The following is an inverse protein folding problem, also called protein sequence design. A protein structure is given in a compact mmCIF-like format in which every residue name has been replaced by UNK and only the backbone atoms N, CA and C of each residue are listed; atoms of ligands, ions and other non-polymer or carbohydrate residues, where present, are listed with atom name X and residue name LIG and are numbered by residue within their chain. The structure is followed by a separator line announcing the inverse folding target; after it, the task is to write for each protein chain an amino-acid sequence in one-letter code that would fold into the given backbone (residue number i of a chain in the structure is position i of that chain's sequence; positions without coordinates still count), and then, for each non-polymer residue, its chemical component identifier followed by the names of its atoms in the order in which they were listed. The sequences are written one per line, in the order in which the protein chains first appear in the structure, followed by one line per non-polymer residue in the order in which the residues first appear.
data_IF_410871713534
#
_entry.id   IF_410871713534
#
_cell.length_a   1.000
_cell.length_b   1.000
_cell.length_c   1.000
_cell.angle_alpha   90.00
_cell.angle_beta   90.00
_cell.angle_gamma   90.00
#
_symmetry.space_group_name_H-M   'P 1'
#
loop_
_entity.id
_entity.type
_entity.pdbx_description
1 polymer ?
#
# COMPACT_ATOMS: atom_id res chain seq x y z
N UNK A 1 -7.22 2.82 -30.17
CA UNK A 1 -8.48 3.40 -29.11
C UNK A 1 -10.00 3.56 -30.19
N UNK A 2 -10.95 2.83 -29.93
CA UNK A 2 -12.09 2.39 -30.45
C UNK A 2 -13.34 2.57 -29.57
N UNK A 3 -14.01 3.55 -30.22
CA UNK A 3 -15.91 3.25 -29.58
C UNK A 3 -16.71 2.27 -29.68
N UNK A 4 -17.13 1.96 -28.09
CA UNK A 4 -17.95 0.12 -28.50
C UNK A 4 -19.08 1.27 -27.77
N UNK A 5 -19.94 0.38 -28.83
CA UNK A 5 -21.38 1.29 -28.27
C UNK A 5 -22.22 -0.30 -28.20
N UNK A 6 -22.78 -0.11 -27.01
CA UNK A 6 -23.75 -1.53 -26.63
C UNK A 6 -25.37 -1.02 -26.53
N UNK A 7 -26.27 -1.39 -27.20
CA UNK A 7 -27.80 -1.28 -26.24
C UNK A 7 -27.83 -1.23 -25.16
N UNK A 8 -28.55 -0.36 -24.05
CA UNK A 8 -28.80 -0.72 -22.88
C UNK A 8 -30.59 0.16 -22.59
N UNK A 9 -31.78 -1.17 -23.50
CA UNK A 9 -33.04 -0.97 -23.22
C UNK A 9 -33.64 0.02 -24.33
N UNK A 10 -33.98 1.08 -24.44
CA UNK A 10 -33.95 2.02 -25.51
C UNK A 10 -32.86 2.98 -25.62
N UNK A 11 -31.94 2.78 -24.93
CA UNK A 11 -30.83 3.81 -25.50
C UNK A 11 -29.34 2.90 -25.62
N UNK A 12 -28.38 4.10 -26.04
CA UNK A 12 -26.94 3.70 -26.17
C UNK A 12 -25.90 3.86 -25.14
N UNK A 13 -25.23 2.81 -24.81
CA UNK A 13 -23.66 3.54 -23.82
C UNK A 13 -22.52 3.41 -24.94
N UNK A 14 -22.10 3.90 -24.65
CA UNK A 14 -20.58 4.35 -25.21
C UNK A 14 -19.53 3.98 -24.41
N UNK A 15 -18.44 3.40 -24.89
CA UNK A 15 -17.05 3.06 -24.29
C UNK A 15 -15.56 3.20 -25.04
N UNK A 16 -15.19 4.11 -24.34
CA UNK A 16 -14.08 3.95 -25.00
C UNK A 16 -13.32 2.61 -24.89
N UNK A 17 -12.77 2.27 -25.78
CA UNK A 17 -11.73 0.62 -25.47
C UNK A 17 -10.37 0.93 -26.10
N UNK A 18 -9.57 0.49 -25.29
CA UNK A 18 -8.25 0.12 -25.81
C UNK A 18 -7.96 -1.46 -25.70
N UNK A 19 -7.40 -2.23 -26.49
CA UNK A 19 -7.28 -3.53 -26.64
C UNK A 19 -5.68 -3.71 -26.81
N UNK A 20 -5.21 -4.34 -26.46
CA UNK A 20 -3.08 -5.02 -26.62
C UNK A 20 -3.19 -6.34 -25.93
N UNK A 21 -2.34 -6.89 -26.89
CA UNK A 21 -1.73 -8.27 -26.09
C UNK A 21 -0.78 -8.21 -24.86
N UNK A 22 -0.70 -8.97 -24.00
CA UNK A 22 0.44 -9.10 -22.94
C UNK A 22 -0.23 -11.13 -22.57
N UNK A 23 1.14 -11.18 -22.89
CA UNK A 23 1.57 -13.10 -22.67
C UNK A 23 0.48 -13.76 -23.39
N UNK A 24 0.25 -13.54 -24.61
CA UNK A 24 -0.87 -14.04 -25.85
C UNK A 24 -2.03 -13.51 -25.33
N UNK A 25 -2.62 -13.41 -24.59
CA UNK A 25 -3.97 -12.83 -23.99
C UNK A 25 -4.37 -11.22 -24.55
N UNK A 26 -5.84 -11.34 -24.84
CA UNK A 26 -5.70 -10.01 -25.41
C UNK A 26 -6.51 -9.40 -24.11
N UNK A 27 -6.10 -8.18 -23.75
CA UNK A 27 -6.56 -7.44 -22.54
C UNK A 27 -7.26 -6.09 -23.18
N UNK A 28 -8.49 -6.19 -22.20
CA UNK A 28 -8.98 -4.49 -22.77
C UNK A 28 -9.35 -4.04 -21.59
N UNK A 29 -9.40 -2.63 -21.92
CA UNK A 29 -9.51 -1.31 -21.11
C UNK A 29 -10.63 -1.00 -21.80
N UNK A 30 -11.59 -0.49 -20.77
CA UNK A 30 -12.68 0.41 -21.00
C UNK A 30 -13.18 0.97 -20.30
N UNK A 31 -13.72 2.38 -20.75
CA UNK A 31 -13.99 3.62 -20.17
C UNK A 31 -14.86 3.78 -20.59
N UNK A 32 -16.41 4.08 -19.51
CA UNK A 32 -17.40 4.63 -20.14
C UNK A 32 -17.88 5.95 -20.53
N UNK A 33 -18.25 6.42 -21.42
CA UNK A 33 -18.30 7.57 -21.77
C UNK A 33 -19.44 8.03 -21.22
N UNK A 34 -20.65 7.43 -21.23
CA UNK A 34 -21.79 7.72 -21.52
C UNK A 34 -23.00 7.13 -21.96
N UNK A 35 -24.66 7.30 -21.55
CA UNK A 35 -25.59 6.73 -22.46
C UNK A 35 -26.42 7.76 -23.28
N UNK A 36 -26.75 7.88 -24.37
CA UNK A 36 -27.32 8.62 -25.17
C UNK A 36 -26.10 9.75 -25.88
N UNK A 37 -25.38 9.59 -25.86
CA UNK A 37 -24.52 11.04 -26.05
C UNK A 37 -24.44 11.87 -27.39
N UNK A 38 -24.72 12.69 -27.55
CA UNK A 38 -24.38 13.48 -29.12
C UNK A 38 -23.24 13.36 -29.33
N UNK A 39 -23.16 13.41 -30.61
CA UNK A 39 -21.55 13.70 -31.47
C UNK A 39 -20.73 14.69 -30.43
N UNK A 40 -20.38 15.70 -30.29
CA UNK A 40 -19.37 16.84 -29.67
C UNK A 40 -19.21 16.24 -28.09
N UNK A 41 -20.35 15.83 -27.55
CA UNK A 41 -20.23 15.22 -25.76
C UNK A 41 -19.52 13.96 -26.06
N UNK A 42 -19.71 13.19 -27.05
CA UNK A 42 -18.64 12.03 -27.48
C UNK A 42 -17.46 12.39 -27.58
N UNK A 43 -17.40 13.37 -28.59
CA UNK A 43 -15.69 13.76 -28.61
C UNK A 43 -14.78 14.22 -27.16
N UNK A 44 -15.19 15.13 -27.34
CA UNK A 44 -14.88 15.52 -25.93
C UNK A 44 -15.02 15.05 -24.44
N UNK A 45 -15.62 13.68 -24.43
CA UNK A 45 -15.67 12.50 -23.49
C UNK A 45 -14.34 11.53 -23.78
N UNK A 46 -14.26 11.51 -25.31
CA UNK A 46 -13.33 10.26 -25.82
C UNK A 46 -11.84 11.14 -25.59
N UNK A 47 -11.97 12.64 -25.62
CA UNK A 47 -10.70 13.30 -25.34
C UNK A 47 -10.37 12.92 -23.65
N UNK A 48 -11.02 12.98 -22.70
CA UNK A 48 -10.79 12.89 -21.52
C UNK A 48 -10.28 11.38 -21.21
N UNK A 49 -11.33 10.05 -21.63
CA UNK A 49 -10.95 9.28 -21.68
C UNK A 49 -9.67 8.46 -22.10
N UNK A 50 -9.14 9.16 -23.53
CA UNK A 50 -8.14 8.59 -24.18
C UNK A 50 -6.72 9.11 -23.61
N UNK A 51 -6.81 10.53 -23.01
CA UNK A 51 -6.06 10.55 -21.93
C UNK A 51 -5.73 9.76 -20.56
N UNK A 52 -6.92 9.60 -20.15
CA UNK A 52 -7.18 8.52 -18.55
C UNK A 52 -6.54 6.74 -19.35
N UNK A 53 -6.85 6.22 -20.17
CA UNK A 53 -6.51 4.89 -20.78
C UNK A 53 -5.18 5.03 -21.25
N UNK A 54 -4.65 5.97 -22.01
CA UNK A 54 -2.90 6.24 -21.81
C UNK A 54 -2.21 6.17 -20.76
N UNK A 55 -2.51 7.12 -19.73
CA UNK A 55 -2.21 6.95 -18.66
C UNK A 55 -2.18 5.78 -17.60
N UNK A 56 -3.04 5.08 -17.75
CA UNK A 56 -3.48 3.81 -17.87
C UNK A 56 -2.60 2.80 -18.45
N UNK A 57 -2.27 2.38 -19.33
CA UNK A 57 -1.51 2.41 -20.45
C UNK A 57 -0.06 2.28 -19.91
N UNK A 58 0.77 3.87 -19.57
CA UNK A 58 1.74 3.37 -19.12
C UNK A 58 1.97 3.05 -18.01
N UNK A 59 0.65 2.69 -17.04
CA UNK A 59 1.21 2.24 -15.75
C UNK A 59 0.93 0.36 -15.99
N UNK A 60 -0.03 0.12 -17.14
CA UNK A 60 0.07 -1.18 -17.52
C UNK A 60 1.06 -2.16 -17.86
N UNK A 61 2.21 -1.35 -19.23
CA UNK A 61 3.34 -1.84 -19.57
C UNK A 61 4.57 -1.86 -18.74
N UNK A 62 4.22 -2.24 -17.04
CA UNK A 62 5.76 -2.39 -16.49
C UNK A 62 5.41 -2.59 -15.29
N UNK A 63 5.28 -3.42 -14.59
CA UNK A 63 6.04 -3.53 -13.39
C UNK A 63 7.98 -3.36 -14.20
N UNK A 64 8.19 -2.23 -14.45
CA UNK A 64 9.35 -2.19 -14.69
C UNK A 64 10.19 -2.62 -13.57
N UNK A 65 11.19 -3.21 -12.63
CA UNK A 65 11.88 -3.52 -12.08
C UNK A 65 12.36 -1.69 -11.41
N UNK A 66 11.70 -1.38 -10.57
CA UNK A 66 11.56 -0.26 -10.07
C UNK A 66 13.12 0.27 -9.48
N UNK A 67 13.72 -0.70 -10.00
CA UNK A 67 15.48 0.04 -9.89
C UNK A 67 16.45 -0.29 -10.86
N UNK A 68 15.60 -0.52 -12.00
CA UNK A 68 16.39 -0.14 -13.48
C UNK A 68 16.66 1.07 -13.63
N UNK A 69 15.88 2.21 -13.41
CA UNK A 69 15.91 3.57 -13.51
C UNK A 69 16.00 4.73 -12.23
N UNK A 70 15.91 4.38 -10.91
CA UNK A 70 15.41 5.08 -9.53
C UNK A 70 17.05 5.36 -8.58
N UNK A 71 17.59 4.48 -8.83
CA UNK A 71 18.99 4.87 -8.01
C UNK A 71 20.26 4.57 -8.99
N UNK A 72 20.92 5.73 -8.98
CA UNK A 72 22.28 5.76 -9.63
C UNK A 72 23.34 4.66 -8.53
N UNK A 73 24.56 4.07 -9.13
CA UNK A 73 24.70 3.32 -8.03
C UNK A 73 25.79 4.47 -7.23
N UNK A 74 25.75 5.97 -7.51
CA UNK A 74 25.92 6.56 -6.02
C UNK A 74 24.99 6.52 -5.15
N UNK A 75 23.08 6.62 -5.48
CA UNK A 75 22.75 6.54 -4.70
C UNK A 75 22.34 5.39 -3.59
N UNK A 76 22.44 4.21 -4.50
CA UNK A 76 22.73 2.99 -3.74
C UNK A 76 23.80 2.89 -2.62
N UNK A 77 24.93 3.84 -2.98
CA UNK A 77 26.16 3.92 -2.23
C UNK A 77 25.80 4.79 -0.88
N UNK A 78 25.17 5.66 -1.10
CA UNK A 78 24.40 6.82 -0.02
C UNK A 78 23.54 6.06 0.81
N UNK A 79 22.57 5.25 0.65
CA UNK A 79 21.43 4.25 1.23
C UNK A 79 22.66 3.10 1.91
N UNK A 80 23.47 2.34 1.26
CA UNK A 80 24.32 2.13 2.05
C UNK A 80 25.34 2.74 3.03
N UNK A 81 25.74 3.23 2.90
CA UNK A 81 26.49 5.01 3.82
C UNK A 81 25.29 5.21 5.26
N UNK A 82 23.87 5.48 4.83
CA UNK A 82 23.20 5.79 5.70
C UNK A 82 22.99 4.60 6.72
N UNK A 83 23.06 2.84 6.07
CA UNK A 83 22.48 1.81 7.11
C UNK A 83 24.01 1.54 7.83
N UNK A 84 25.56 2.31 6.86
CA UNK A 84 26.69 1.74 7.28
C UNK A 84 27.12 2.99 8.94
N UNK A 85 26.60 3.88 9.21
CA UNK A 85 26.61 5.07 9.82
C UNK A 85 25.94 4.82 11.13
N UNK A 86 25.37 3.19 11.30
CA UNK A 86 25.04 3.12 12.72
C UNK A 86 23.46 3.32 13.28
N UNK A 87 23.19 4.72 12.83
CA UNK A 87 21.82 4.69 12.70
C UNK A 87 20.75 4.09 12.71
N UNK A 88 20.63 3.26 11.83
CA UNK A 88 19.72 2.31 11.56
C UNK A 88 19.87 0.84 11.81
N UNK A 89 20.60 0.93 13.14
CA UNK A 89 21.49 -0.79 13.86
C UNK A 89 20.77 -0.21 15.77
N UNK A 90 19.51 -0.46 16.01
CA UNK A 90 19.45 -0.75 17.19
C UNK A 90 19.43 -2.27 17.73
N UNK A 91 19.83 -2.78 18.36
CA UNK A 91 19.75 -3.72 19.50
C UNK A 91 18.30 -4.61 19.66
N UNK A 92 17.84 -5.82 19.73
CA UNK A 92 16.53 -6.66 20.52
C UNK A 92 16.32 -5.29 21.18
N UNK A 93 14.67 -5.05 20.81
CA UNK A 93 13.51 -4.26 21.42
C UNK A 93 13.55 -5.61 22.48
N UNK A 94 13.21 -5.32 23.77
CA UNK A 94 12.27 -5.94 24.78
C UNK A 94 11.10 -6.19 24.57
N UNK A 95 10.92 -7.07 25.54
CA UNK A 95 9.48 -7.41 25.43
C UNK A 95 8.56 -6.35 25.58
N UNK A 96 8.97 -5.39 26.73
CA UNK A 96 7.99 -3.95 27.09
C UNK A 96 7.90 -2.89 26.02
N UNK A 97 9.23 -3.05 25.36
CA UNK A 97 9.46 -2.11 23.73
C UNK A 97 8.56 -2.46 22.51
N UNK A 98 8.53 -3.85 22.82
CA UNK A 98 7.87 -4.69 21.85
C UNK A 98 6.04 -4.37 21.83
N UNK A 99 6.08 -4.46 23.45
CA UNK A 99 4.20 -4.16 23.41
C UNK A 99 4.09 -2.20 23.07
N UNK A 100 4.97 -1.43 23.68
CA UNK A 100 4.68 -0.02 23.34
C UNK A 100 5.03 0.26 21.78
N UNK A 101 5.45 -0.71 21.00
CA UNK A 101 5.80 -0.33 19.42
C UNK A 101 4.34 -0.80 18.80
N UNK A 102 3.75 -2.02 19.47
CA UNK A 102 2.66 -2.02 18.84
C UNK A 102 1.34 -1.38 19.05
N UNK A 103 1.24 -0.88 20.37
CA UNK A 103 0.51 0.29 20.78
C UNK A 103 0.49 1.41 20.07
N UNK A 104 1.88 1.76 19.91
CA UNK A 104 2.02 3.22 19.63
C UNK A 104 2.05 2.94 17.44
N UNK A 105 1.99 1.52 17.26
CA UNK A 105 1.91 1.52 15.81
C UNK A 105 0.50 1.26 15.13
N UNK A 106 -0.41 0.73 16.45
CA UNK A 106 -2.10 0.04 16.07
C UNK A 106 -2.73 1.67 16.29
N UNK A 107 -2.06 2.32 17.37
CA UNK A 107 -2.95 4.17 17.12
C UNK A 107 -2.57 4.62 15.90
N UNK A 108 -1.46 5.21 15.66
CA UNK A 108 -0.68 5.50 14.19
C UNK A 108 -1.58 5.08 13.33
N UNK A 109 -1.44 3.86 12.74
CA UNK A 109 -1.57 3.32 11.71
C UNK A 109 -3.24 3.27 11.33
N UNK A 110 -4.06 2.84 12.42
CA UNK A 110 -5.79 3.11 12.28
C UNK A 110 -5.87 4.78 12.57
N UNK A 111 -5.37 5.43 12.61
CA UNK A 111 -5.39 6.75 12.85
C UNK A 111 -5.26 7.38 11.25
N UNK A 112 -4.73 7.37 10.80
CA UNK A 112 -3.91 7.26 9.57
C UNK A 112 -5.31 7.33 8.51
N UNK A 113 -5.53 6.22 8.93
CA UNK A 113 -7.01 5.26 7.89
C UNK A 113 -8.42 6.55 8.67
N UNK A 114 -8.58 7.04 9.71
CA UNK A 114 -9.62 7.92 10.17
C UNK A 114 -9.82 7.43 11.48
N UNK A 115 -9.78 6.62 11.98
CA UNK A 115 -10.02 5.91 13.55
C UNK A 115 -9.99 7.14 14.25
N UNK A 116 -10.80 6.99 15.27
CA UNK A 116 -11.28 7.78 16.20
C UNK A 116 -10.94 7.44 17.79
N UNK A 117 -10.16 6.41 17.65
CA UNK A 117 -9.26 6.23 18.79
C UNK A 117 -7.82 6.81 19.50
N UNK A 118 -7.92 7.13 20.79
CA UNK A 118 -6.62 7.94 21.20
C UNK A 118 -5.83 7.05 21.67
N UNK A 119 -4.72 7.51 21.31
CA UNK A 119 -3.09 7.15 21.64
C UNK A 119 -3.72 5.96 23.38
N UNK A 120 -4.17 6.34 24.50
CA UNK A 120 -4.69 6.63 25.58
C UNK A 120 -5.50 5.34 25.80
N UNK A 121 -6.84 5.23 24.99
CA UNK A 121 -7.60 4.53 25.08
C UNK A 121 -7.06 2.74 24.16
N UNK A 122 -6.34 3.16 23.42
CA UNK A 122 -5.34 2.32 22.28
C UNK A 122 -4.23 1.70 23.84
N UNK A 123 -3.71 2.10 24.01
CA UNK A 123 -2.77 1.67 25.24
C UNK A 123 -3.51 1.04 26.49
N UNK A 124 -5.15 1.54 26.91
CA UNK A 124 -5.71 0.85 27.94
C UNK A 124 -6.44 -0.51 27.34
N UNK A 125 -7.12 -0.37 26.00
CA UNK A 125 -7.31 -1.93 25.22
C UNK A 125 -6.30 -3.02 25.39
N UNK A 126 -5.24 -2.56 25.16
CA UNK A 126 -4.05 -3.66 25.11
C UNK A 126 -3.42 -3.81 26.16
N UNK A 127 -3.36 -3.02 27.14
CA UNK A 127 -2.50 -3.93 28.13
C UNK A 127 -3.79 -3.50 29.87
N UNK A 128 -5.01 -4.02 29.45
CA UNK A 128 -5.57 -4.09 30.47
C UNK A 128 -7.22 -4.31 29.46
N UNK A 129 -7.56 -4.72 28.89
CA UNK A 129 -8.60 -4.97 28.01
C UNK A 129 -10.06 -4.19 28.57
N UNK A 130 -9.48 -2.67 28.51
CA UNK A 130 -10.22 -1.91 28.51
C UNK A 130 -10.91 -1.66 27.73
N UNK A 131 -12.24 -1.52 27.28
CA UNK A 131 -13.05 -1.37 25.87
C UNK A 131 -13.73 0.40 25.92
N UNK A 132 -12.57 0.84 25.15
CA UNK A 132 -13.56 2.50 24.94
C UNK A 132 -14.67 2.25 24.35
N UNK A 133 -15.23 3.30 24.80
CA UNK A 133 -17.03 3.77 24.60
C UNK A 133 -17.05 4.28 22.93
N UNK A 134 -15.92 3.34 21.75
CA UNK A 134 -16.28 4.45 20.57
C UNK A 134 -16.52 3.31 19.68
N UNK A 135 -16.05 3.15 18.16
CA UNK A 135 -16.25 2.29 17.65
C UNK A 135 -16.21 0.61 17.66
N UNK A 136 -17.15 -0.36 17.42
CA UNK A 136 -16.49 -1.64 17.91
C UNK A 136 -15.54 -2.12 16.53
N UNK A 137 -15.79 -1.37 15.92
CA UNK A 137 -14.98 -1.71 14.38
C UNK A 137 -13.23 -1.33 14.90
N UNK A 138 -13.20 -0.11 15.39
CA UNK A 138 -12.09 1.06 15.43
C UNK A 138 -11.57 0.02 16.72
N UNK A 139 -11.97 -0.52 17.34
CA UNK A 139 -11.66 -1.60 18.84
C UNK A 139 -10.96 -2.94 18.10
N UNK A 140 -11.82 -3.33 16.90
CA UNK A 140 -11.37 -4.99 16.96
C UNK A 140 -10.12 -4.58 15.49
N UNK A 141 -10.06 -3.94 14.70
CA UNK A 141 -9.22 -3.52 14.24
C UNK A 141 -8.06 -3.18 14.71
N UNK A 142 -7.80 -2.35 15.85
CA UNK A 142 -6.99 -1.56 16.76
C UNK A 142 -5.92 -3.05 17.05
N UNK A 143 -7.07 -4.38 17.76
CA UNK A 143 -6.73 -5.23 18.42
C UNK A 143 -6.14 -6.23 17.07
N UNK A 144 -6.65 -6.49 15.79
CA UNK A 144 -6.16 -7.00 15.11
C UNK A 144 -4.67 -6.54 14.43
N UNK A 145 -4.53 -5.27 14.06
CA UNK A 145 -2.94 -4.88 13.91
C UNK A 145 -2.22 -4.80 15.09
N UNK A 146 -2.48 -5.30 16.45
CA UNK A 146 -1.62 -5.73 17.20
C UNK A 146 -0.95 -7.12 17.02
N UNK A 147 -2.28 -8.05 17.00
CA UNK A 147 -2.62 -9.17 16.50
C UNK A 147 -0.98 -9.62 15.26
N UNK A 148 -1.09 -8.65 14.23
CA UNK A 148 -0.61 -8.77 12.72
C UNK A 148 1.05 -8.80 13.57
N UNK A 149 1.23 -7.42 14.26
CA UNK A 149 2.44 -7.31 14.65
C UNK A 149 2.78 -8.47 15.24
N UNK A 150 2.41 -8.82 16.17
CA UNK A 150 3.01 -10.49 17.19
C UNK A 150 2.90 -11.50 16.06
N UNK A 151 2.05 -11.67 15.21
CA UNK A 151 2.58 -12.66 13.97
C UNK A 151 3.38 -12.45 13.39
N UNK A 152 4.15 -11.26 12.70
CA UNK A 152 5.13 -11.01 11.60
C UNK A 152 6.80 -11.50 12.78
N UNK A 153 6.41 -10.84 14.05
CA UNK A 153 7.48 -10.86 15.17
C UNK A 153 7.65 -11.67 15.72
N UNK A 154 7.02 -13.28 15.81
CA UNK A 154 7.11 -14.27 16.27
C UNK A 154 7.34 -14.96 15.69
N UNK A 155 6.23 -15.37 13.94
CA UNK A 155 6.88 -16.35 13.20
C UNK A 155 8.21 -15.97 11.62
N UNK A 156 8.35 -14.23 11.57
CA UNK A 156 9.36 -13.81 10.66
C UNK A 156 8.65 -14.46 9.58
N UNK A 157 7.76 -14.71 8.85
CA UNK A 157 7.12 -15.58 7.82
C UNK A 157 7.94 -14.51 6.22
N UNK A 158 8.20 -15.68 5.24
CA UNK A 158 8.15 -15.31 3.69
C UNK A 158 7.14 -14.62 3.23
N UNK A 159 8.19 -13.37 2.66
CA UNK A 159 6.97 -12.45 1.77
C UNK A 159 6.30 -13.59 0.76
N UNK A 160 4.99 -13.47 0.75
CA UNK A 160 4.02 -14.63 -0.11
C UNK A 160 2.96 -13.66 -0.56
N UNK A 161 1.78 -14.25 -1.27
CA UNK A 161 0.72 -13.39 -1.39
C UNK A 161 -0.32 -14.14 -0.37
N UNK A 162 0.15 -15.23 0.22
CA UNK A 162 -1.10 -16.09 1.42
C UNK A 162 -0.47 -15.06 2.96
N UNK A 163 0.76 -14.71 2.94
CA UNK A 163 1.32 -13.83 3.89
C UNK A 163 0.50 -12.35 4.14
N UNK A 164 0.20 -12.04 3.21
CA UNK A 164 -0.47 -10.52 2.40
C UNK A 164 -1.69 -10.49 2.65
N UNK A 165 -2.91 -11.98 2.21
CA UNK A 165 -3.86 -12.05 2.98
C UNK A 165 -3.99 -12.78 3.74
N UNK A 166 -3.42 -12.62 4.76
CA UNK A 166 -3.23 -13.46 6.04
C UNK A 166 -3.03 -12.31 6.89
N UNK A 167 -2.06 -11.03 6.63
CA UNK A 167 -2.19 -9.88 7.54
C UNK A 167 -3.29 -9.13 6.85
N UNK A 168 -4.35 -8.94 6.53
CA UNK A 168 -5.41 -7.98 5.92
C UNK A 168 -6.59 -9.37 6.59
N UNK A 169 -6.33 -10.25 6.63
CA UNK A 169 -7.51 -11.05 7.52
C UNK A 169 -7.14 -11.09 9.15
N UNK A 170 -5.94 -11.07 9.54
CA UNK A 170 -5.57 -10.75 11.20
C UNK A 170 -6.37 -9.28 11.46
N UNK A 171 -6.20 -8.43 10.60
CA UNK A 171 -6.43 -6.77 10.95
C UNK A 171 -8.13 -7.37 11.01
N UNK A 172 -8.31 -7.39 9.45
CA UNK A 172 -10.16 -7.49 9.70
C UNK A 172 -11.40 -8.36 9.72
N UNK A 173 -10.87 -9.62 9.80
CA UNK A 173 -11.65 -10.81 10.59
C UNK A 173 -12.94 -10.61 10.99
N UNK A 174 -12.91 -9.59 12.23
CA UNK A 174 -14.49 -9.27 12.97
C UNK A 174 -14.61 -8.32 11.98
N UNK A 175 -14.43 -7.17 11.09
CA UNK A 175 -15.04 -5.98 10.75
C UNK A 175 -15.34 -6.24 9.19
N UNK A 176 -15.02 -7.09 8.69
CA UNK A 176 -15.19 -6.86 7.03
C UNK A 176 -15.66 -8.20 6.89
N UNK A 177 -16.37 -8.77 5.83
CA UNK A 177 -16.98 -10.11 5.53
C UNK A 177 -15.83 -10.78 4.26
N UNK A 178 -14.93 -10.18 3.43
CA UNK A 178 -14.11 -9.74 2.17
C UNK A 178 -12.94 -9.82 3.06
N UNK A 179 -12.24 -10.41 4.44
CA UNK A 179 -11.40 -10.24 5.18
C UNK A 179 -10.25 -11.37 4.64
N UNK A 180 -8.82 -11.08 4.08
CA UNK A 180 -7.99 -11.68 3.60
C UNK A 180 -8.55 -12.02 1.91
N UNK A 181 -9.65 -11.53 1.11
CA UNK A 181 -9.70 -11.64 0.14
C UNK A 181 -9.47 -10.19 -0.72
N UNK A 182 -8.66 -10.95 -2.02
CA UNK A 182 -8.36 -9.55 -2.66
C UNK A 182 -9.53 -9.36 -3.29
N UNK A 183 -9.71 -7.79 -3.87
CA UNK A 183 -10.96 -7.65 -4.56
C UNK A 183 -11.50 -7.78 -5.84
N UNK A 184 -12.46 -8.36 -5.69
CA UNK A 184 -13.10 -9.10 -7.28
C UNK A 184 -13.21 -8.08 -8.34
N UNK A 185 -12.82 -8.96 -9.52
CA UNK A 185 -13.10 -8.44 -10.68
C UNK A 185 -13.49 -7.40 -11.04
N UNK A 186 -13.59 -6.62 -11.87
CA UNK A 186 -14.16 -5.41 -11.69
C UNK A 186 -14.33 -4.15 -10.92
N UNK A 187 -14.00 -4.67 -9.62
CA UNK A 187 -13.72 -3.57 -8.45
C UNK A 187 -12.44 -2.53 -8.47
N UNK A 188 -12.37 -1.49 -8.97
CA UNK A 188 -11.85 -0.55 -9.18
C UNK A 188 -11.49 0.24 -8.19
N UNK A 189 -10.51 0.41 -6.89
CA UNK A 189 -10.27 1.28 -5.96
C UNK A 189 -9.36 2.13 -6.39
N UNK A 190 -9.54 3.68 -5.56
CA UNK A 190 -9.60 4.74 -5.81
C UNK A 190 -9.24 5.57 -4.40
N UNK A 191 -7.64 5.99 -4.22
CA UNK A 191 -7.80 7.20 -3.25
C UNK A 191 -8.08 8.21 -4.11
N UNK A 192 -8.73 9.02 -3.03
CA UNK A 192 -9.61 10.66 -3.07
C UNK A 192 -8.68 11.52 -1.93
N UNK A 193 -7.93 12.53 -2.40
CA UNK A 193 -7.99 13.50 -1.34
C UNK A 193 -8.83 13.85 -0.39
N UNK A 194 -8.88 15.01 0.26
CA UNK A 194 -9.62 15.95 0.88
C UNK A 194 -10.62 16.57 0.30
N UNK A 195 -10.29 16.92 -1.11
CA UNK A 195 -11.56 17.61 -2.04
C UNK A 195 -11.77 16.72 -2.39
N UNK A 196 -11.96 14.88 -2.56
CA UNK A 196 -12.43 14.11 -3.59
C UNK A 196 -12.49 13.85 -4.23
N UNK A 197 -10.81 14.38 -4.55
CA UNK A 197 -10.36 14.18 -6.23
C UNK A 197 -10.08 12.77 -6.23
N UNK A 198 -9.56 12.43 -7.45
CA UNK A 198 -8.99 10.73 -7.53
C UNK A 198 -7.39 11.33 -7.77
N UNK A 199 -6.58 10.88 -6.42
CA UNK A 199 -5.31 10.91 -6.53
C UNK A 199 -4.57 9.32 -6.90
N UNK A 200 -5.10 9.06 -6.73
CA UNK A 200 -4.88 7.27 -6.86
C UNK A 200 -5.72 6.24 -7.39
N UNK A 201 -4.70 5.52 -8.33
CA UNK A 201 -6.09 4.34 -9.00
C UNK A 201 -4.87 2.98 -8.65
N UNK A 202 -5.52 2.35 -8.14
CA UNK A 202 -5.18 0.83 -7.31
C UNK A 202 -4.89 0.44 -9.20
N UNK A 203 -4.42 -1.27 -9.07
CA UNK A 203 -3.93 -1.41 -10.20
C UNK A 203 -5.43 -2.38 -10.74
N UNK A 204 -5.53 -2.63 -12.03
CA UNK A 204 -6.56 -3.40 -12.46
C UNK A 204 -7.05 -4.17 -12.42
N UNK A 205 -8.20 -4.56 -11.71
CA UNK A 205 -8.62 -5.54 -10.28
C UNK A 205 -8.05 -7.02 -11.04
N UNK A 206 -8.71 -7.41 -12.43
CA UNK A 206 -7.95 -8.40 -13.69
C UNK A 206 -6.19 -9.06 -13.17
N UNK A 207 -5.65 -7.82 -12.57
CA UNK A 207 -4.11 -7.90 -12.97
C UNK A 207 -3.80 -8.04 -11.24
N UNK A 208 -4.42 -7.88 -10.57
CA UNK A 208 -3.80 -7.80 -8.91
C UNK A 208 -3.44 -8.68 -8.49
N UNK A 209 -3.70 -10.60 -8.67
CA UNK A 209 -2.71 -11.48 -8.39
C UNK A 209 -1.75 -11.85 -8.71
N UNK A 210 -1.46 -11.26 -10.55
CA UNK A 210 -0.35 -11.50 -10.88
C UNK A 210 0.61 -10.63 -10.54
N UNK A 211 0.07 -9.62 -10.35
CA UNK A 211 1.15 -8.20 -9.90
C UNK A 211 1.64 -8.43 -8.18
N UNK A 212 0.74 -9.14 -7.47
CA UNK A 212 1.00 -9.60 -6.20
C UNK A 212 2.32 -10.61 -6.32
N UNK A 213 1.88 -11.42 -7.34
CA UNK A 213 3.00 -12.63 -7.32
C UNK A 213 4.57 -12.13 -8.27
N UNK A 214 4.74 -11.15 -9.09
CA UNK A 214 5.67 -10.47 -9.34
C UNK A 214 6.19 -9.67 -8.38
N UNK A 215 5.20 -9.02 -7.58
CA UNK A 215 5.99 -8.50 -6.28
C UNK A 215 6.97 -9.37 -5.09
N UNK A 216 6.08 -10.11 -5.21
CA UNK A 216 7.14 -11.70 -4.25
C UNK A 216 8.07 -11.64 -5.26
N UNK A 217 7.98 -12.41 -6.16
CA UNK A 217 9.00 -12.99 -6.99
C UNK A 217 10.36 -11.78 -7.58
N UNK A 218 9.91 -10.38 -7.43
CA UNK A 218 11.08 -9.64 -7.06
C UNK A 218 11.62 -9.71 -6.28
N UNK A 219 10.61 -9.38 -4.61
CA UNK A 219 11.57 -9.31 -3.60
C UNK A 219 12.38 -10.41 -3.26
N UNK A 220 11.94 -11.55 -3.41
CA UNK A 220 12.69 -12.85 -3.29
C UNK A 220 14.19 -13.17 -4.54
N UNK A 221 14.12 -12.70 -5.41
CA UNK A 221 15.20 -12.03 -6.38
C UNK A 221 16.68 -11.33 -5.94
N UNK A 222 15.77 -10.37 -4.79
CA UNK A 222 16.81 -8.99 -4.42
C UNK A 222 17.20 -9.17 -3.04
N UNK A 223 16.19 -10.01 -2.42
CA UNK A 223 16.83 -10.18 -0.85
C UNK A 223 17.51 -10.09 -0.53
N UNK A 224 18.86 -10.91 -1.14
CA UNK A 224 20.21 -10.56 -1.09
C UNK A 224 20.94 -9.77 -1.33
N UNK A 225 20.77 -9.16 -2.32
CA UNK A 225 21.18 -8.18 -3.19
C UNK A 225 21.22 -6.24 -2.64
N UNK A 226 19.86 -6.22 -2.27
CA UNK A 226 19.36 -5.22 -1.51
C UNK A 226 19.16 -4.84 -0.55
N UNK A 227 19.66 -3.87 0.50
CA UNK A 227 19.30 -3.62 1.82
C UNK A 227 17.96 -3.58 2.39
N UNK A 228 18.06 -4.12 3.43
CA UNK A 228 16.34 -4.15 4.26
C UNK A 228 15.69 -3.18 4.08
N UNK A 229 16.01 -1.58 4.23
CA UNK A 229 15.23 -0.61 3.99
C UNK A 229 14.70 -0.24 2.70
N UNK A 230 15.77 -0.43 1.36
CA UNK A 230 15.31 -0.36 0.16
C UNK A 230 14.08 -0.89 -0.23
N UNK A 231 14.52 -2.53 0.24
CA UNK A 231 13.09 -3.83 0.21
C UNK A 231 12.12 -3.68 0.77
N UNK A 232 11.90 -3.25 1.92
CA UNK A 232 10.87 -2.81 2.34
C UNK A 232 9.84 -1.20 2.28
N UNK A 233 10.74 -0.38 1.67
CA UNK A 233 9.78 0.91 1.09
C UNK A 233 9.80 0.35 -0.30
N UNK A 234 10.50 -0.44 -1.24
CA UNK A 234 9.70 -0.93 -2.94
C UNK A 234 8.43 -2.06 -2.31
N UNK A 235 8.70 -2.86 -1.51
CA UNK A 235 7.79 -3.59 -0.95
C UNK A 235 6.70 -2.78 -0.76
N UNK A 236 6.51 -1.55 0.15
CA UNK A 236 5.47 -0.74 0.79
C UNK A 236 4.83 -0.58 -0.86
N UNK A 237 5.62 0.50 -1.03
CA UNK A 237 5.02 1.52 -2.31
C UNK A 237 4.65 0.87 -3.15
N UNK A 238 5.48 -0.38 -3.95
CA UNK A 238 4.27 -1.09 -4.90
C UNK A 238 3.37 -2.00 -4.74
N UNK A 239 3.19 -2.31 -2.77
CA UNK A 239 1.99 -2.52 -2.77
C UNK A 239 0.70 -1.83 -2.51
N UNK A 240 0.83 -0.60 -2.26
CA UNK A 240 -0.20 0.78 -2.24
C UNK A 240 -0.08 1.22 -3.51
N UNK A 241 0.79 0.79 -4.74
CA UNK A 241 0.52 0.98 -5.98
C UNK A 241 -0.54 -0.04 -6.62
N UNK A 242 -0.36 -1.23 -6.22
CA UNK A 242 -1.21 -2.41 -6.69
C UNK A 242 -3.01 -2.89 -6.20
N UNK A 243 -2.86 -1.88 -4.82
CA UNK A 243 -4.12 -1.79 -3.82
C UNK A 243 -4.90 -2.63 -4.09
N UNK A 244 -4.73 -4.03 -3.33
CA UNK A 244 -4.98 -5.50 -3.57
C UNK A 244 -6.43 -5.59 -2.75
N UNK A 245 -6.92 -4.58 -2.27
CA UNK A 245 -8.12 -4.74 -1.16
C UNK A 245 -8.63 -4.22 -1.57
N UNK A 246 -10.24 -4.16 -0.97
CA UNK A 246 -11.48 -3.29 -1.42
C UNK A 246 -10.87 -2.16 -0.28
N UNK A 247 -10.55 -2.55 1.13
CA UNK A 247 -10.22 -1.71 2.39
C UNK A 247 -9.12 -2.08 3.30
N UNK A 248 -8.47 -1.00 3.24
CA UNK A 248 -7.19 -1.64 4.62
C UNK A 248 -5.60 -1.91 3.66
N UNK A 249 -5.71 -1.51 2.84
CA UNK A 249 -4.56 -1.28 1.95
C UNK A 249 -3.20 -0.54 2.88
N UNK A 250 -3.32 0.61 2.85
CA UNK A 250 -2.49 1.44 4.02
C UNK A 250 -2.16 0.90 5.15
N UNK A 251 -3.23 0.02 5.83
CA UNK A 251 -2.68 -0.70 7.28
C UNK A 251 -1.80 -1.98 7.10
N UNK A 252 -2.04 -2.76 5.41
CA UNK A 252 -1.36 -4.02 5.15
C UNK A 252 -0.03 -3.85 4.87
N UNK A 253 0.10 -2.48 4.17
CA UNK A 253 1.26 -1.95 3.49
C UNK A 253 2.20 -1.23 4.44
N UNK A 254 1.86 -1.04 5.67
CA UNK A 254 2.48 -0.43 6.48
C UNK A 254 3.24 -1.68 7.35
N UNK A 255 1.87 -2.98 7.31
CA UNK A 255 2.39 -4.77 8.62
C UNK A 255 3.61 -5.23 7.53
N UNK A 256 3.67 -4.98 6.06
CA UNK A 256 4.68 -5.69 5.00
C UNK A 256 5.76 -5.17 5.09
N UNK A 257 5.79 -3.40 5.23
CA UNK A 257 7.25 -2.69 5.54
C UNK A 257 7.86 -3.18 6.59
N UNK A 258 6.87 -3.48 7.76
CA UNK A 258 7.61 -4.11 8.79
C UNK A 258 7.51 -5.09 9.04
N UNK A 259 7.30 -6.39 8.36
CA UNK A 259 7.61 -7.37 8.13
C UNK A 259 8.77 -7.36 7.70
N UNK A 260 9.22 -7.05 6.15
CA UNK A 260 10.48 -7.22 5.64
C UNK A 260 11.75 -6.79 6.48
N UNK A 261 11.11 -5.35 7.46
CA UNK A 261 12.22 -4.76 8.11
C UNK A 261 12.97 -5.65 9.23
N UNK A 262 12.08 -6.58 9.83
CA UNK A 262 11.97 -7.49 10.68
C UNK A 262 13.00 -8.78 10.13
N UNK A 263 12.62 -9.06 9.24
CA UNK A 263 12.84 -10.44 8.34
C UNK A 263 14.15 -9.99 7.96
N UNK A 264 14.67 -9.10 7.36
CA UNK A 264 16.34 -8.59 6.91
C UNK A 264 17.04 -7.45 8.69
N UNK A 265 16.82 -8.09 10.11
CA UNK A 265 17.14 -7.85 11.74
C UNK A 265 17.14 -6.33 11.22
N UNK A 266 16.04 -5.50 10.65
CA UNK A 266 16.21 -3.65 10.85
C UNK A 266 15.02 -3.54 12.19
N UNK A 267 15.01 -2.81 12.76
CA UNK A 267 14.42 -1.88 14.24
C UNK A 267 12.84 -1.73 12.83
N UNK A 268 11.66 -2.50 13.62
CA UNK A 268 10.36 -1.93 13.03
C UNK A 268 9.86 0.01 13.08
N UNK A 269 9.11 0.18 12.01
CA UNK A 269 9.05 1.69 12.30
C UNK A 269 7.23 1.99 12.27
N UNK A 270 7.56 3.04 12.64
CA UNK A 270 6.15 3.77 13.10
C UNK A 270 5.77 4.70 12.55
N UNK A 271 5.19 5.13 11.18
CA UNK A 271 4.42 6.35 10.14
C UNK A 271 3.82 7.27 11.51
N UNK A 272 3.80 8.16 11.82
CA UNK A 272 3.01 9.01 12.67
C UNK A 272 2.11 9.75 12.18
N UNK A 273 0.95 9.68 13.04
CA UNK A 273 -0.09 10.74 12.08
C UNK A 273 -0.26 11.98 11.52
N UNK A 274 0.63 12.55 12.57
CA UNK A 274 1.62 13.65 12.29
C UNK A 274 1.92 13.90 11.11
N UNK A 275 2.76 13.19 10.71
CA UNK A 275 3.01 12.82 9.11
C UNK A 275 2.45 12.32 8.09
N UNK A 276 1.25 12.22 8.45
CA UNK A 276 0.08 11.50 7.21
C UNK A 276 0.53 12.30 5.89
N UNK A 277 0.24 13.67 5.86
CA UNK A 277 0.49 14.48 4.61
C UNK A 277 2.06 14.25 3.99
N UNK A 278 3.38 13.99 4.58
CA UNK A 278 4.36 13.80 4.28
C UNK A 278 4.30 12.13 3.64
N UNK A 279 3.83 11.28 4.42
CA UNK A 279 3.30 9.83 3.93
C UNK A 279 2.85 9.78 2.45
N UNK A 280 1.88 10.66 2.08
CA UNK A 280 1.13 10.68 0.79
C UNK A 280 1.17 11.26 0.08
N UNK A 281 2.44 12.12 0.45
CA UNK A 281 3.67 12.37 -0.55
C UNK A 281 4.16 11.72 -1.19
N UNK A 282 5.04 10.62 0.02
CA UNK A 282 6.18 9.44 -0.78
C UNK A 282 5.26 9.04 -2.00
N UNK A 283 4.33 8.43 -1.53
CA UNK A 283 3.51 7.33 -2.09
C UNK A 283 2.99 8.25 -3.87
N UNK A 284 2.99 9.66 -3.67
CA UNK A 284 2.39 9.85 -4.96
C UNK A 284 4.24 10.49 -5.11
N UNK A 285 5.00 10.55 -5.44
CA UNK A 285 6.09 10.72 -5.74
C UNK A 285 6.44 9.25 -6.18
N UNK A 286 6.14 8.56 -5.55
CA UNK A 286 6.84 6.68 -6.25
C UNK A 286 5.65 6.93 -7.17
N UNK A 287 4.48 6.89 -7.21
CA UNK A 287 3.80 6.66 -8.30
C UNK A 287 3.75 7.10 -9.29
N UNK A 288 3.81 8.42 -9.29
CA UNK A 288 4.59 9.53 -10.88
C UNK A 288 5.59 9.37 -11.28
N UNK A 289 6.49 9.44 -10.45
CA UNK A 289 7.27 9.08 -11.21
C UNK A 289 8.79 7.95 -10.59
N UNK A 290 8.01 7.32 -10.10
CA UNK A 290 9.15 5.96 -9.33
C UNK A 290 9.96 6.55 -8.35
N UNK A 291 10.38 7.51 -7.97
CA UNK A 291 10.92 7.98 -6.82
C UNK A 291 11.15 8.05 -5.40
N UNK A 292 11.46 6.65 -5.18
CA UNK A 292 11.78 5.73 -4.01
C UNK A 292 12.38 6.66 -2.64
N UNK A 293 13.25 7.58 -3.24
CA UNK A 293 14.03 8.42 -1.98
C UNK A 293 13.48 9.00 -0.52
N UNK A 294 12.33 9.64 -0.96
CA UNK A 294 11.39 10.34 -0.09
C UNK A 294 10.53 9.51 0.98
N UNK A 295 10.36 7.73 0.32
CA UNK A 295 10.02 6.69 0.88
C UNK A 295 11.04 6.48 2.45
N UNK A 296 12.44 6.36 1.50
CA UNK A 296 13.30 5.76 2.38
C UNK A 296 13.77 6.99 3.71
N UNK A 297 13.37 8.56 3.17
CA UNK A 297 13.92 9.73 4.36
C UNK A 297 12.87 9.72 5.24
N UNK A 298 11.75 9.28 5.10
CA UNK A 298 10.87 9.15 5.87
C UNK A 298 10.81 8.29 6.57
N UNK A 299 10.91 6.83 6.52
CA UNK A 299 11.41 5.73 7.31
C UNK A 299 12.47 6.31 7.86
N UNK A 300 13.95 6.29 7.27
CA UNK A 300 14.65 6.82 8.31
C UNK A 300 14.53 8.21 9.64
N UNK A 301 13.79 9.22 9.19
CA UNK A 301 13.51 9.99 10.05
C UNK A 301 11.96 9.43 11.60
N UNK A 302 11.52 8.44 10.58
CA UNK A 302 10.34 8.09 11.62
C UNK A 302 11.00 6.83 12.46
N UNK A 303 12.01 6.31 12.08
CA UNK A 303 12.76 4.91 12.88
C UNK A 303 13.81 5.99 14.09
N UNK A 304 13.98 7.26 13.78
CA UNK A 304 14.64 7.87 14.58
C UNK A 304 13.81 8.83 15.91
N UNK A 305 12.56 9.08 15.97
CA UNK A 305 11.32 9.42 16.03
C UNK A 305 11.25 8.58 17.60
N UNK A 306 11.01 7.21 16.93
CA UNK A 306 10.47 5.82 17.30
C UNK A 306 11.54 5.11 18.34
N UNK A 307 13.21 5.52 18.10
CA UNK A 307 14.13 5.43 18.90
C UNK A 307 13.94 6.13 20.11
N UNK A 308 13.63 7.50 20.13
CA UNK A 308 13.63 8.76 21.13
C UNK A 308 12.43 8.24 21.67
N UNK A 309 11.43 7.57 21.37
CA UNK A 309 9.88 7.23 22.20
C UNK A 309 10.29 6.03 23.23
N UNK A 310 10.77 5.05 22.54
CA UNK A 310 11.37 3.49 23.30
C UNK A 310 12.45 4.10 24.60
N UNK A 311 13.77 4.62 24.15
CA UNK A 311 14.20 5.45 25.49
C UNK A 311 13.92 5.83 26.29
N UNK A 312 12.52 6.31 26.56
CA UNK A 312 12.19 6.89 27.88
C UNK A 312 11.16 6.44 28.56
#
# INVERSE_FOLDING_TARGET
MFIEVRKAGKGKKYYLVHSFREEGRVVKLRKYLGLNLGAEELKEREARASKTIIDQLKYYREIRDPLRYVLSPNEVKQLKALEASGDLRIAHLSEDDWRRFSELFSYHTNAIEGSTLTQREVTALIEHDTIPDKSAQDVAEARGVVLAIENIRKKKPALSVELIRLLHRLVFKETKDFAGELRPLGVEVVIRDGQGVVVHRGAPSQNVEKLLQELVAWYEKNKKKYSGILLAAVVHDQFENIHPFQDGNGRVGRLLMNAILLKHRLPPINIELSHRQEYYRTLQEYQNKGNIRPTIELMLKEYKHLKKKLQR
#
